data_IF_678740037937
#
_entry.id   IF_678740037937
#
_cell.length_a   1.000
_cell.length_b   1.000
_cell.length_c   1.000
_cell.angle_alpha   90.00
_cell.angle_beta   90.00
_cell.angle_gamma   90.00
#
_symmetry.space_group_name_H-M   'P 1'
#
loop_
_entity.id
_entity.type
_entity.pdbx_description
1 polymer ?
#
# COMPACT_ATOMS: atom_id res chain seq x y z
N UNK A 1 23.13 0.99 -15.00
CA UNK A 1 22.51 0.35 -14.21
C UNK A 1 21.53 -0.53 -15.23
N UNK A 2 21.53 -2.16 -15.14
CA UNK A 2 21.01 -2.98 -16.04
C UNK A 2 19.87 -2.73 -15.67
N UNK A 3 18.89 -3.36 -17.03
CA UNK A 3 17.54 -3.56 -16.73
C UNK A 3 16.78 -4.46 -15.80
N UNK A 4 17.34 -5.07 -15.54
CA UNK A 4 17.28 -6.79 -14.38
C UNK A 4 17.39 -5.85 -12.54
N UNK A 5 18.85 -5.11 -12.86
CA UNK A 5 18.38 -4.12 -11.43
C UNK A 5 17.42 -3.25 -10.88
N UNK A 6 17.09 -2.97 -12.28
CA UNK A 6 16.22 -1.76 -12.05
C UNK A 6 14.61 -2.67 -11.70
N UNK A 7 14.23 -3.77 -11.99
CA UNK A 7 13.42 -4.08 -12.17
C UNK A 7 13.17 -5.16 -10.76
N UNK A 8 14.35 -5.59 -10.32
CA UNK A 8 14.51 -5.51 -8.76
C UNK A 8 14.31 -5.04 -7.77
N UNK A 9 14.96 -3.40 -7.77
CA UNK A 9 14.62 -2.19 -6.77
C UNK A 9 13.09 -2.17 -6.82
N UNK A 10 12.53 -1.82 -8.09
CA UNK A 10 11.00 -1.69 -8.16
C UNK A 10 10.29 -2.57 -7.28
N UNK A 11 10.47 -3.96 -7.41
CA UNK A 11 9.54 -5.17 -6.47
C UNK A 11 9.87 -4.82 -5.17
N UNK A 12 11.16 -5.01 -4.58
CA UNK A 12 11.69 -4.71 -3.83
C UNK A 12 11.11 -3.11 -2.84
N UNK A 13 10.92 -2.33 -3.97
CA UNK A 13 10.07 -0.98 -2.98
C UNK A 13 9.23 -1.15 -3.34
N UNK A 14 8.18 -1.65 -4.41
CA UNK A 14 6.51 -2.08 -3.75
C UNK A 14 6.36 -3.26 -2.49
N UNK A 15 7.13 -4.15 -2.19
CA UNK A 15 7.25 -4.90 -1.43
C UNK A 15 7.28 -4.29 0.00
N UNK A 16 7.86 -3.41 0.15
CA UNK A 16 8.19 -2.78 1.44
C UNK A 16 6.80 -1.74 1.37
N UNK A 17 6.63 -1.30 0.38
CA UNK A 17 4.82 -0.07 0.35
C UNK A 17 3.95 -0.94 1.26
N UNK A 18 4.01 -2.22 0.38
CA UNK A 18 2.92 -3.17 0.77
C UNK A 18 3.16 -3.24 2.08
N UNK A 19 3.89 -3.59 2.52
CA UNK A 19 4.12 -4.19 3.84
C UNK A 19 4.20 -3.02 5.24
N UNK A 20 4.54 -1.60 4.73
CA UNK A 20 4.31 -0.84 5.68
C UNK A 20 2.78 0.22 5.33
N UNK A 21 1.93 -0.33 4.03
CA UNK A 21 0.50 0.11 4.50
C UNK A 21 -0.19 -0.88 5.58
N UNK A 22 0.42 -2.48 5.51
CA UNK A 22 -0.14 -3.23 6.13
C UNK A 22 0.45 -2.82 7.73
N UNK A 23 1.62 -2.40 8.10
CA UNK A 23 1.46 -2.37 9.24
C UNK A 23 0.72 -0.94 9.90
N UNK A 24 0.80 0.00 9.16
CA UNK A 24 0.09 1.34 10.01
C UNK A 24 -1.42 1.26 9.63
N UNK A 25 -1.77 0.66 8.83
CA UNK A 25 -3.24 0.01 9.03
C UNK A 25 -3.62 -0.59 9.88
N UNK A 26 -3.15 -1.61 10.72
CA UNK A 26 -3.17 -2.46 11.60
C UNK A 26 -2.59 -1.45 12.90
N UNK A 27 -1.62 -0.87 13.02
CA UNK A 27 -1.29 0.05 14.54
C UNK A 27 -2.28 0.68 14.50
N UNK A 28 -3.29 1.34 13.40
CA UNK A 28 -4.12 2.15 13.60
C UNK A 28 -5.70 1.16 13.51
N UNK A 29 -5.78 -0.08 13.94
CA UNK A 29 -6.67 -0.61 14.15
C UNK A 29 -8.34 -0.77 13.17
N UNK A 30 -7.43 -0.55 11.73
CA UNK A 30 -8.50 -0.23 10.91
C UNK A 30 -8.74 -1.99 10.05
N UNK A 31 -9.92 -2.16 9.72
CA UNK A 31 -9.76 -3.45 8.91
C UNK A 31 -9.72 -3.03 7.41
N UNK A 32 -9.52 -4.23 6.87
CA UNK A 32 -9.47 -3.76 5.17
C UNK A 32 -10.66 -3.25 4.00
N UNK A 33 -11.27 -3.43 4.87
CA UNK A 33 -12.68 -3.23 4.80
C UNK A 33 -13.00 -1.83 5.00
N UNK A 34 -12.98 -1.20 6.32
CA UNK A 34 -13.22 -0.37 6.64
C UNK A 34 -11.73 0.70 5.91
N UNK A 35 -10.81 0.84 5.42
CA UNK A 35 -9.88 1.43 4.75
C UNK A 35 -10.29 1.75 3.55
N UNK A 36 -10.95 0.57 2.98
CA UNK A 36 -11.41 0.82 1.28
C UNK A 36 -12.15 1.90 1.18
N UNK A 37 -13.62 1.37 2.05
CA UNK A 37 -14.69 2.36 1.74
C UNK A 37 -14.15 3.94 2.52
N UNK A 38 -13.14 4.11 3.15
CA UNK A 38 -12.73 5.50 3.54
C UNK A 38 -12.09 6.53 2.91
N UNK A 39 -11.34 4.98 1.96
CA UNK A 39 -10.85 6.29 0.69
C UNK A 39 -11.56 6.17 -0.31
N UNK A 40 -12.89 5.59 -0.59
CA UNK A 40 -13.71 5.76 -1.58
C UNK A 40 -13.82 4.48 -2.70
N UNK A 41 -13.36 3.37 -2.31
CA UNK A 41 -13.41 2.39 -2.97
C UNK A 41 -14.85 1.54 -2.60
N UNK A 42 -15.11 0.61 -3.19
CA UNK A 42 -16.46 0.00 -2.97
C UNK A 42 -16.64 -1.70 -2.10
N UNK A 43 -14.79 -1.69 -2.24
CA UNK A 43 -14.84 -2.85 -1.19
C UNK A 43 -13.28 -3.11 -1.21
N UNK A 44 -13.20 -4.05 -0.58
CA UNK A 44 -12.02 -5.05 0.18
C UNK A 44 -11.13 -5.35 -0.74
N UNK A 45 -11.56 -5.83 -2.13
CA UNK A 45 -10.72 -6.61 -2.81
C UNK A 45 -9.65 -6.48 -3.42
N UNK A 46 -9.43 -5.17 -3.93
CA UNK A 46 -8.47 -4.19 -4.15
C UNK A 46 -7.08 -4.03 -2.73
N UNK A 47 -7.58 -3.35 -2.08
CA UNK A 47 -6.91 -3.68 -0.70
C UNK A 47 -6.21 -4.85 -0.28
N UNK A 48 -7.18 -5.70 -0.32
CA UNK A 48 -6.27 -7.39 0.01
C UNK A 48 -5.33 -7.73 -1.44
N UNK A 49 -5.59 -7.42 -2.53
CA UNK A 49 -4.74 -7.75 -3.25
C UNK A 49 -3.19 -6.49 -3.56
N UNK A 50 -3.73 -6.30 -3.52
CA UNK A 50 -2.40 -4.52 -2.94
C UNK A 50 -1.55 -5.13 -2.08
N UNK A 51 -2.54 -5.11 -0.90
CA UNK A 51 -1.47 -5.71 0.72
C UNK A 51 -0.65 -7.10 0.21
N UNK A 52 -1.16 -8.04 -0.44
CA UNK A 52 -0.70 -9.06 -0.81
C UNK A 52 0.02 -9.11 -1.96
N UNK A 53 0.34 -8.20 -2.59
CA UNK A 53 1.35 -8.17 -3.59
C UNK A 53 0.34 -9.18 -4.94
N UNK A 54 -0.73 -9.66 -4.61
CA UNK A 54 -1.12 -10.68 -5.61
C UNK A 54 -1.61 -9.91 -6.95
N UNK A 55 -1.80 -11.20 -8.23
CA UNK A 55 -1.50 -10.56 -9.41
C UNK A 55 -1.15 -8.82 -10.07
N UNK A 56 0.35 -9.27 -9.22
CA UNK A 56 0.86 -7.76 -9.16
C UNK A 56 0.58 -6.58 -8.91
N UNK A 57 -0.74 -6.23 -8.45
CA UNK A 57 -1.20 -5.46 -7.59
C UNK A 57 -0.49 -4.41 -6.83
N UNK A 58 -0.11 -3.45 -7.22
CA UNK A 58 0.57 -1.98 -5.84
C UNK A 58 -0.37 -1.43 -6.01
N UNK A 59 0.04 -0.37 -4.67
CA UNK A 59 -0.96 1.14 -4.63
C UNK A 59 0.13 1.66 -5.65
N UNK A 60 -0.80 3.26 -6.15
CA UNK A 60 -0.52 3.69 -6.80
C UNK A 60 -0.47 5.28 -5.82
N UNK A 61 0.20 5.97 -6.22
CA UNK A 61 0.45 7.25 -5.37
C UNK A 61 -0.94 8.09 -4.86
N UNK A 62 -1.65 7.64 -5.65
CA UNK A 62 -3.43 8.78 -5.13
C UNK A 62 -4.03 7.69 -4.11
N UNK A 63 -3.84 6.08 -3.93
CA UNK A 63 -3.87 5.35 -2.89
C UNK A 63 -3.00 5.55 -2.20
N UNK A 64 -1.76 5.69 -1.81
CA UNK A 64 -0.78 5.97 -0.69
C UNK A 64 -1.14 7.49 -0.11
N UNK A 65 -1.23 8.41 -0.83
CA UNK A 65 -1.81 9.75 -0.46
C UNK A 65 -2.88 9.68 0.52
N UNK A 66 -4.16 8.91 -0.06
CA UNK A 66 -5.62 8.66 0.58
C UNK A 66 -5.32 7.76 1.78
N UNK A 67 -4.52 6.96 1.92
CA UNK A 67 -4.60 6.17 2.59
C UNK A 67 -3.46 6.73 3.96
N UNK A 68 -2.39 7.95 3.78
CA UNK A 68 -1.61 8.16 4.90
C UNK A 68 -2.30 9.24 5.27
N UNK A 69 -3.51 9.87 4.56
CA UNK A 69 -4.13 11.00 5.44
C UNK A 69 -5.51 10.06 6.44
N UNK A 70 -5.80 9.01 5.70
CA UNK A 70 -7.01 8.45 6.61
C UNK A 70 -6.75 8.07 7.80
N UNK A 71 -5.29 7.39 8.18
CA UNK A 71 -4.01 6.91 8.91
C UNK A 71 -3.63 7.57 10.39
N UNK A 72 -3.73 8.69 9.35
CA UNK A 72 -3.09 9.65 10.11
C UNK A 72 -1.17 9.65 10.12
N UNK A 73 -1.15 9.05 9.08
CA UNK A 73 0.55 8.48 9.24
C UNK A 73 1.04 9.29 8.23
N UNK A 74 2.65 9.91 7.83
CA UNK A 74 2.94 10.75 6.99
C UNK A 74 3.72 9.55 5.51
N UNK A 75 3.30 10.15 4.78
CA UNK A 75 3.31 8.85 3.40
C UNK A 75 4.45 8.57 3.13
N UNK A 76 5.45 8.95 3.70
CA UNK A 76 7.64 8.99 3.49
C UNK A 76 7.13 7.44 4.50
N UNK A 77 6.82 7.34 5.40
CA UNK A 77 6.51 6.28 6.01
C UNK A 77 6.30 4.75 5.31
N UNK A 78 5.48 4.65 4.43
CA UNK A 78 5.20 3.84 3.26
C UNK A 78 6.60 3.42 2.66
N UNK A 79 7.47 4.29 2.49
CA UNK A 79 8.52 3.67 1.99
C UNK A 79 10.06 3.60 2.60
N UNK A 80 9.79 3.71 3.73
CA UNK A 80 10.82 3.32 4.74
C UNK A 80 10.89 2.21 5.15
#
# INVERSE_FOLDING_TARGET
>A
MTSEKLNKITEETLDRVSKNVVKYRKEKNYSQLQLALDIGLTGNAFIARAENRTNNAHFNIEHLVKISTVLDVEISKFFQ
#
